data_IF_455156689618
#
_entry.id   IF_455156689618
#
_cell.length_a   1.000
_cell.length_b   1.000
_cell.length_c   1.000
_cell.angle_alpha   90.00
_cell.angle_beta   90.00
_cell.angle_gamma   90.00
#
_symmetry.space_group_name_H-M   'P 1'
#
loop_
_entity.id
_entity.type
_entity.pdbx_description
1 polymer ?
#
# COMPACT_ATOMS: atom_id res chain seq x y z
N UNK A 1 -10.51 -6.02 7.90
CA UNK A 1 -11.31 -6.70 6.78
C UNK A 1 -11.25 -7.72 6.99
N UNK A 2 -10.41 -8.64 7.05
CA UNK A 2 -9.93 -9.82 8.16
C UNK A 2 -11.33 -10.29 8.33
N UNK A 3 -11.99 -9.66 9.56
CA UNK A 3 -13.14 -10.55 10.51
C UNK A 3 -14.50 -10.24 9.54
N UNK A 4 -14.89 -8.65 8.57
CA UNK A 4 -15.83 -9.68 8.24
C UNK A 4 -16.13 -9.98 6.98
N UNK A 5 -14.65 -10.61 6.23
CA UNK A 5 -14.10 -11.49 5.57
C UNK A 5 -14.60 -13.12 6.21
N UNK A 6 -14.10 -13.18 7.11
CA UNK A 6 -14.10 -14.50 7.85
C UNK A 6 -15.85 -14.49 8.37
N UNK A 7 -16.48 -13.86 8.63
CA UNK A 7 -17.90 -13.25 8.90
C UNK A 7 -18.89 -14.21 7.69
N UNK A 8 -18.76 -13.59 6.63
CA UNK A 8 -18.76 -13.56 5.57
C UNK A 8 -19.09 -15.12 4.81
N UNK A 9 -17.50 -15.89 5.24
CA UNK A 9 -17.63 -16.65 4.75
C UNK A 9 -18.19 -17.64 5.54
N UNK A 10 -18.13 -17.92 6.97
CA UNK A 10 -19.08 -19.00 7.91
C UNK A 10 -20.53 -18.11 8.05
N UNK A 11 -21.47 -17.39 7.55
CA UNK A 11 -22.83 -17.16 7.81
C UNK A 11 -23.48 -17.28 6.21
N UNK A 12 -24.27 -18.37 5.89
CA UNK A 12 -24.64 -18.29 4.38
C UNK A 12 -25.87 -17.70 4.40
N UNK A 13 -26.37 -16.91 5.29
CA UNK A 13 -27.05 -15.79 4.90
C UNK A 13 -26.72 -14.40 4.70
N UNK A 14 -25.21 -14.29 4.90
CA UNK A 14 -24.42 -12.96 4.56
C UNK A 14 -24.01 -13.33 3.00
N UNK A 15 -23.88 -14.34 2.36
CA UNK A 15 -23.67 -14.41 0.79
C UNK A 15 -24.88 -13.63 0.45
N UNK A 16 -26.05 -13.11 0.30
CA UNK A 16 -26.59 -12.57 -0.17
C UNK A 16 -26.50 -11.26 -0.30
N UNK A 17 -26.31 -10.06 -1.39
CA UNK A 17 -25.97 -8.84 -1.71
C UNK A 17 -26.66 -7.96 -0.94
N UNK A 18 -27.61 -8.07 -1.20
CA UNK A 18 -28.85 -7.08 -0.18
C UNK A 18 -28.68 -7.12 1.35
N UNK A 19 -28.81 -8.78 1.52
CA UNK A 19 -28.89 -8.52 2.83
C UNK A 19 -27.26 -8.11 3.61
N UNK A 20 -26.52 -8.41 2.68
CA UNK A 20 -25.21 -7.94 3.38
C UNK A 20 -25.48 -6.71 3.24
N UNK A 21 -25.22 -5.81 2.49
CA UNK A 21 -25.87 -4.22 2.32
C UNK A 21 -26.07 -3.79 3.46
N UNK A 22 -27.22 -4.04 3.69
CA UNK A 22 -28.21 -3.45 4.97
C UNK A 22 -27.08 -4.23 6.60
N UNK A 23 -26.20 -4.76 6.71
CA UNK A 23 -25.56 -5.25 7.79
C UNK A 23 -24.77 -3.94 7.95
N UNK A 24 -24.15 -3.91 9.54
CA UNK A 24 -22.87 -2.57 9.95
C UNK A 24 -22.10 -3.88 9.25
N UNK A 25 -21.50 -4.66 8.93
CA UNK A 25 -20.22 -5.00 8.79
C UNK A 25 -19.82 -4.40 7.39
N UNK A 26 -21.09 -4.66 6.38
CA UNK A 26 -20.83 -3.77 5.18
C UNK A 26 -20.79 -2.43 5.34
N UNK A 27 -21.21 -1.41 6.31
CA UNK A 27 -21.05 0.16 6.09
C UNK A 27 -19.74 0.27 6.55
N UNK A 28 -19.20 -0.84 7.54
CA UNK A 28 -17.39 -0.63 7.99
C UNK A 28 -16.29 -1.37 6.98
N UNK A 29 -16.94 -1.71 5.90
CA UNK A 29 -16.24 -2.15 4.92
C UNK A 29 -16.14 -1.07 4.19
N UNK A 30 -17.09 -0.79 3.70
CA UNK A 30 -17.15 0.51 2.70
C UNK A 30 -16.63 1.85 3.14
N UNK A 31 -16.59 1.97 4.89
CA UNK A 31 -15.87 3.21 5.25
C UNK A 31 -14.31 3.09 5.61
N UNK A 32 -13.67 1.95 5.74
CA UNK A 32 -12.97 1.75 5.39
C UNK A 32 -11.91 1.42 3.98
N UNK A 33 -12.44 0.68 3.24
CA UNK A 33 -12.09 0.81 1.88
C UNK A 33 -12.22 2.48 1.39
N UNK A 34 -13.44 3.24 1.30
CA UNK A 34 -13.27 4.59 1.28
C UNK A 34 -11.71 5.57 2.33
N UNK A 35 -11.46 5.11 3.26
CA UNK A 35 -10.65 5.47 4.08
C UNK A 35 -8.82 5.62 3.54
N UNK A 36 -8.98 4.12 2.62
CA UNK A 36 -8.03 3.79 2.16
C UNK A 36 -7.99 4.26 0.46
N UNK A 37 -8.70 4.55 -0.21
CA UNK A 37 -8.74 5.38 -1.16
C UNK A 37 -8.23 6.56 -1.16
N UNK A 38 -8.81 7.22 -0.18
CA UNK A 38 -8.57 8.48 -0.12
C UNK A 38 -6.76 8.72 1.08
N UNK A 39 -6.53 7.86 1.36
CA UNK A 39 -5.07 7.86 1.62
C UNK A 39 -3.93 7.46 0.50
N UNK A 40 -4.58 6.43 -0.28
CA UNK A 40 -3.70 6.50 -1.38
C UNK A 40 -4.01 7.59 -2.75
N UNK A 41 -5.21 8.70 -2.90
CA UNK A 41 -5.37 9.60 -3.40
C UNK A 41 -4.53 10.71 -2.90
N UNK A 42 -4.01 10.60 -1.17
CA UNK A 42 -3.20 11.58 -0.68
C UNK A 42 -1.78 11.40 -1.05
N UNK A 43 -1.14 10.01 -1.16
CA UNK A 43 0.07 9.42 -1.37
C UNK A 43 0.32 10.17 -2.90
N UNK A 44 -0.48 9.89 -3.80
CA UNK A 44 -0.20 9.86 -5.44
C UNK A 44 0.04 11.79 -5.37
N UNK A 45 -0.96 12.48 -4.99
CA UNK A 45 -1.20 13.91 -4.81
C UNK A 45 0.06 14.49 -4.24
N UNK A 46 0.63 13.85 -3.35
CA UNK A 46 1.65 14.22 -2.46
C UNK A 46 3.41 14.21 -3.24
N UNK A 47 3.09 12.96 -3.93
CA UNK A 47 4.34 12.52 -5.32
C UNK A 47 3.98 13.75 -6.22
N UNK A 48 3.25 14.36 -6.86
CA UNK A 48 2.86 14.78 -7.67
C UNK A 48 3.55 16.16 -7.56
N UNK A 49 3.21 16.64 -6.01
CA UNK A 49 3.50 18.09 -5.54
C UNK A 49 5.31 18.22 -5.99
N UNK A 50 5.74 17.03 -5.00
CA UNK A 50 7.28 16.46 -5.01
C UNK A 50 8.00 16.59 -6.27
N UNK A 51 7.47 15.77 -7.41
CA UNK A 51 7.86 16.07 -8.30
C UNK A 51 8.10 17.25 -9.21
N UNK A 52 7.02 18.20 -9.03
CA UNK A 52 6.32 19.91 -9.73
C UNK A 52 8.00 20.46 -8.48
N UNK A 53 7.96 20.11 -7.67
CA UNK A 53 9.04 20.88 -6.91
C UNK A 53 10.50 21.07 -7.61
N UNK A 54 10.97 19.65 -7.67
CA UNK A 54 11.93 19.15 -8.16
C UNK A 54 12.35 19.78 -9.38
N UNK A 55 11.38 19.67 -10.22
CA UNK A 55 11.69 20.21 -11.53
C UNK A 55 11.77 21.66 -12.00
N UNK A 56 11.22 22.18 -10.37
CA UNK A 56 11.35 23.92 -10.32
C UNK A 56 13.11 24.41 -9.71
N UNK A 57 13.39 23.61 -9.18
CA UNK A 57 14.78 23.55 -8.55
C UNK A 57 15.96 23.10 -9.49
N UNK A 58 15.43 21.90 -10.17
CA UNK A 58 16.26 21.53 -11.04
C UNK A 58 16.63 22.92 -12.46
N UNK A 59 16.22 23.75 -12.63
CA UNK A 59 16.17 25.24 -13.51
C UNK A 59 16.90 25.97 -12.91
N UNK A 60 17.06 25.79 -11.45
CA UNK A 60 17.30 26.91 -10.95
C UNK A 60 18.82 26.69 -10.15
N UNK A 61 19.99 25.17 -9.87
CA UNK A 61 20.89 25.04 -9.78
C UNK A 61 21.06 23.27 -9.65
N UNK A 62 22.76 23.04 -10.16
CA UNK A 62 23.29 22.09 -10.35
C UNK A 62 22.76 20.96 -9.75
N UNK A 63 22.18 19.78 -10.58
CA UNK A 63 22.09 18.08 -9.76
C UNK A 63 22.73 17.39 -10.83
N UNK A 64 24.02 17.12 -10.20
CA UNK A 64 24.40 15.76 -10.55
C UNK A 64 23.52 14.50 -10.76
N UNK A 65 23.01 13.93 -11.67
CA UNK A 65 22.10 13.39 -11.61
C UNK A 65 22.45 11.90 -11.13
N UNK A 66 22.46 11.20 -9.88
CA UNK A 66 22.81 9.87 -9.36
C UNK A 66 21.30 9.36 -9.74
N UNK A 67 21.66 8.31 -11.03
CA UNK A 67 20.72 7.38 -11.16
C UNK A 67 20.16 7.10 -10.15
N UNK A 68 19.19 7.46 -9.50
CA UNK A 68 18.22 6.89 -8.39
C UNK A 68 16.60 6.04 -9.49
N UNK A 69 16.97 4.84 -9.22
CA UNK A 69 15.83 3.72 -9.82
C UNK A 69 14.63 4.47 -9.38
N UNK A 70 14.19 4.79 -10.50
CA UNK A 70 12.50 5.38 -10.17
C UNK A 70 11.84 4.71 -9.17
N UNK A 71 10.95 5.00 -8.18
CA UNK A 71 10.11 4.01 -7.28
C UNK A 71 9.10 3.58 -8.16
N UNK A 72 7.78 2.60 -7.73
CA UNK A 72 7.59 2.10 -9.07
C UNK A 72 6.43 3.40 -9.07
N UNK A 73 6.08 4.17 -7.68
CA UNK A 73 4.95 5.39 -8.44
C UNK A 73 5.43 6.27 -9.04
N UNK A 74 6.76 6.48 -9.19
CA UNK A 74 7.85 6.89 -10.23
C UNK A 74 7.63 6.89 -11.83
N UNK A 75 7.51 5.44 -11.80
CA UNK A 75 7.20 4.58 -13.46
C UNK A 75 5.66 5.11 -13.43
N UNK A 76 4.58 4.59 -12.51
CA UNK A 76 3.36 4.84 -12.97
C UNK A 76 2.62 6.33 -13.41
N UNK A 77 3.73 7.20 -12.99
CA UNK A 77 3.29 8.83 -13.32
C UNK A 77 4.09 8.99 -14.50
N UNK A 78 5.39 8.56 -14.38
CA UNK A 78 5.82 8.47 -16.44
C UNK A 78 5.00 7.98 -17.22
N UNK A 79 4.17 6.92 -17.08
CA UNK A 79 3.79 5.79 -17.72
C UNK A 79 2.18 7.08 -18.27
N UNK A 80 1.51 7.73 -17.02
CA UNK A 80 0.36 8.36 -17.46
C UNK A 80 1.02 9.67 -18.18
N UNK A 81 1.82 10.20 -18.08
CA UNK A 81 2.42 11.49 -18.65
C UNK A 81 2.25 11.08 -20.41
N UNK A 82 2.66 9.80 -20.37
CA UNK A 82 2.81 9.16 -21.88
C UNK A 82 1.61 8.33 -22.76
N UNK A 83 0.67 8.82 -21.54
CA UNK A 83 -1.21 8.38 -21.80
C UNK A 83 -0.80 7.13 -21.87
N UNK A 84 -0.25 5.89 -21.50
CA UNK A 84 -0.68 4.76 -21.16
C UNK A 84 -1.34 4.20 -20.19
N UNK A 85 -1.50 5.09 -19.16
CA UNK A 85 -2.15 4.38 -18.47
C UNK A 85 -3.19 5.76 -17.66
N UNK A 86 -4.33 5.84 -17.29
CA UNK A 86 -5.00 6.41 -16.43
C UNK A 86 -4.93 7.50 -15.32
N UNK A 87 -5.40 8.22 -14.69
CA UNK A 87 -5.04 8.45 -13.10
C UNK A 87 -5.47 7.31 -12.39
N UNK A 88 -6.94 6.85 -12.76
CA UNK A 88 -7.85 5.56 -11.87
C UNK A 88 -6.85 4.58 -12.15
N UNK A 89 -6.46 4.47 -13.29
CA UNK A 89 -5.64 3.02 -13.65
C UNK A 89 -3.83 3.18 -12.20
N UNK A 90 -3.38 4.36 -12.15
CA UNK A 90 -2.22 4.96 -11.68
C UNK A 90 -2.77 4.74 -9.93
N UNK A 91 -4.25 4.90 -9.61
CA UNK A 91 -5.07 4.57 -8.14
C UNK A 91 -5.01 3.23 -7.66
N UNK A 92 -5.52 2.60 -8.69
CA UNK A 92 -6.36 0.89 -8.96
C UNK A 92 -4.35 0.61 -8.64
N UNK A 93 -3.20 0.70 -9.16
CA UNK A 93 -2.17 0.07 -8.91
C UNK A 93 -1.67 0.22 -7.67
N UNK A 94 -1.48 1.14 -7.44
CA UNK A 94 -1.07 1.93 -5.98
C UNK A 94 -1.62 1.03 -4.82
N UNK A 95 -3.11 1.52 -4.82
CA UNK A 95 -3.88 0.33 -3.98
C UNK A 95 -3.47 -0.77 -3.60
N UNK A 96 -3.67 -1.54 -4.45
CA UNK A 96 -3.12 -3.02 -4.73
C UNK A 96 -1.31 -3.16 -4.36
N UNK A 97 -0.62 -2.32 -4.74
CA UNK A 97 0.48 -2.76 -4.76
C UNK A 97 0.53 -2.61 -2.64
N UNK A 98 0.06 -1.52 -1.85
CA UNK A 98 -0.24 -1.00 -0.99
C UNK A 98 -1.02 -2.19 -0.08
N UNK A 99 -2.04 -2.55 -0.72
CA UNK A 99 -3.20 -3.56 0.34
C UNK A 99 -1.92 -5.25 0.07
N UNK A 100 -1.33 -5.44 -0.90
CA UNK A 100 -0.63 -6.93 -0.97
C UNK A 100 0.73 -6.57 -0.48
N UNK A 101 1.16 -5.97 -0.60
CA UNK A 101 2.83 -5.55 -0.09
C UNK A 101 2.54 -5.32 1.45
N UNK A 102 1.65 -4.72 2.04
CA UNK A 102 2.06 -4.44 3.69
C UNK A 102 1.59 -5.58 4.38
N UNK A 103 0.33 -6.48 3.55
CA UNK A 103 -0.03 -7.52 4.86
C UNK A 103 0.50 -8.90 5.04
N UNK A 104 1.37 -8.73 3.71
CA UNK A 104 2.02 -9.91 3.45
C UNK A 104 3.47 -10.10 4.17
N UNK A 105 4.58 -8.74 3.93
CA UNK A 105 5.51 -8.30 4.80
C UNK A 105 5.19 -8.09 5.88
N UNK A 106 4.59 -7.66 6.81
CA UNK A 106 3.80 -7.47 8.00
C UNK A 106 4.23 -9.09 8.70
N UNK A 107 3.38 -10.10 7.91
CA UNK A 107 3.06 -11.31 8.27
C UNK A 107 4.13 -12.15 8.38
N UNK A 108 5.19 -11.95 6.79
CA UNK A 108 6.38 -12.54 7.38
C UNK A 108 7.56 -12.41 7.91
N UNK A 109 7.16 -11.05 8.60
CA UNK A 109 8.17 -10.22 9.17
C UNK A 109 8.18 -10.70 10.65
N UNK A 110 6.33 -10.93 11.12
CA UNK A 110 6.35 -11.15 12.04
C UNK A 110 6.47 -12.73 12.71
N UNK A 111 6.73 -13.76 12.04
CA UNK A 111 7.40 -15.37 11.63
C UNK A 111 8.48 -15.08 11.77
N UNK A 112 9.32 -14.53 11.23
CA UNK A 112 10.67 -13.97 10.95
C UNK A 112 11.24 -13.94 12.38
N UNK A 113 10.78 -12.76 13.11
CA UNK A 113 11.13 -11.89 14.36
C UNK A 113 10.74 -13.18 15.84
N UNK A 114 9.32 -13.83 15.06
CA UNK A 114 9.37 -15.39 16.58
C UNK A 114 10.10 -16.02 16.24
N UNK A 115 10.58 -16.65 15.03
CA UNK A 115 11.62 -17.77 14.80
C UNK A 115 13.13 -17.34 14.94
N UNK A 116 13.45 -15.84 15.48
CA UNK A 116 14.72 -15.53 15.89
C UNK A 116 14.35 -15.38 17.21
N UNK A 117 13.35 -15.53 17.78
CA UNK A 117 12.74 -15.48 19.03
C UNK A 117 13.25 -16.68 19.70
N UNK A 118 12.85 -17.73 19.44
CA UNK A 118 13.02 -19.22 19.53
C UNK A 118 14.25 -19.62 19.16
N UNK A 119 15.42 -19.43 18.71
CA UNK A 119 16.42 -20.03 18.14
C UNK A 119 18.25 -19.09 18.59
N UNK A 120 17.83 -19.83 19.93
CA UNK A 120 19.40 -19.41 20.80
C UNK A 120 20.39 -18.94 20.42
N UNK A 121 20.95 -19.57 19.45
CA UNK A 121 22.31 -19.72 18.92
C UNK A 121 22.09 -18.28 17.56
N UNK A 122 21.33 -17.80 16.94
CA UNK A 122 20.98 -16.55 16.73
C UNK A 122 20.63 -15.18 17.34
N UNK A 123 20.17 -15.86 18.48
CA UNK A 123 20.41 -14.64 19.89
C UNK A 123 21.54 -14.18 20.15
N UNK A 124 22.30 -15.11 20.03
CA UNK A 124 23.76 -15.26 20.43
C UNK A 124 24.34 -14.07 19.72
N UNK A 125 24.54 -14.25 18.65
CA UNK A 125 24.59 -13.16 17.17
C UNK A 125 25.20 -11.59 17.54
N UNK A 126 23.63 -11.26 18.19
CA UNK A 126 23.43 -10.12 18.55
C UNK A 126 23.23 -9.47 20.05
N UNK A 127 23.86 -10.52 21.09
CA UNK A 127 23.96 -10.29 22.25
C UNK A 127 25.50 -9.87 22.65
N UNK A 128 26.29 -10.53 21.87
CA UNK A 128 27.98 -10.32 21.87
C UNK A 128 28.37 -8.82 21.55
N UNK A 129 27.99 -8.18 22.70
CA UNK A 129 28.64 -6.27 22.47
C UNK A 129 28.55 -5.96 24.00
#
# INVERSE_FOLDING_TARGET
MGECVLQRLTQPWLADEVVYSLSANARREKFIVKKLHNFTKQIVEKRREKRMLNSKNAVEGNVYEKKIKPALLDLLLDEEEQGNIDNDGVLEEVDTFLFEGHDTTASALTFMVMRIANEPVAQTVYTKN
#
